data_IF_048769198146
#
_entry.id   IF_048769198146
#
_cell.length_a   1.000
_cell.length_b   1.000
_cell.length_c   1.000
_cell.angle_alpha   90.00
_cell.angle_beta   90.00
_cell.angle_gamma   90.00
#
_symmetry.space_group_name_H-M   'P 1'
#
loop_
_entity.id
_entity.type
_entity.pdbx_description
1 polymer ?
#
# COMPACT_ATOMS: atom_id res chain seq x y z
N UNK A 1 8.78 -14.20 3.69
CA UNK A 1 9.64 -14.08 2.40
C UNK A 1 10.06 -12.39 2.03
N UNK A 2 9.19 -11.81 3.20
CA UNK A 2 9.50 -10.15 2.73
C UNK A 2 11.41 -10.00 3.78
N UNK A 3 10.51 -10.51 5.14
CA UNK A 3 12.34 -10.54 5.41
C UNK A 3 13.29 -10.88 4.39
N UNK A 4 13.34 -12.12 4.08
CA UNK A 4 14.70 -12.81 3.54
C UNK A 4 14.70 -12.09 2.24
N UNK A 5 13.63 -11.56 1.64
CA UNK A 5 14.26 -10.53 0.33
C UNK A 5 15.34 -9.31 1.06
N UNK A 6 14.29 -8.54 2.58
CA UNK A 6 15.30 -7.72 3.29
C UNK A 6 16.95 -7.66 3.08
N UNK A 7 16.71 -8.65 4.04
CA UNK A 7 18.32 -10.04 4.31
C UNK A 7 19.02 -10.49 3.33
N UNK A 8 18.06 -10.29 2.11
CA UNK A 8 19.23 -11.07 0.72
C UNK A 8 19.01 -9.60 -0.54
N UNK A 9 18.58 -8.75 0.00
CA UNK A 9 18.35 -7.13 -1.30
C UNK A 9 19.37 -7.02 -2.01
N UNK A 10 20.67 -7.25 -1.52
CA UNK A 10 21.88 -7.31 -2.52
C UNK A 10 21.47 -7.77 -3.44
N UNK A 11 21.40 -8.86 -3.56
CA UNK A 11 21.50 -10.69 -4.56
C UNK A 11 20.05 -10.28 -5.62
N UNK A 12 19.34 -9.73 -5.01
CA UNK A 12 17.66 -9.31 -5.86
C UNK A 12 18.33 -7.84 -6.80
N UNK A 13 18.93 -6.78 -6.55
CA UNK A 13 19.27 -5.73 -6.83
C UNK A 13 19.27 -5.91 -8.62
N UNK A 14 18.13 -4.86 -9.21
CA UNK A 14 18.50 -4.46 -11.10
C UNK A 14 19.33 -4.04 -10.99
N UNK A 15 20.61 -4.08 -11.91
CA UNK A 15 22.21 -4.09 -12.77
C UNK A 15 21.42 -2.39 -13.17
N UNK A 16 20.20 -2.69 -13.64
CA UNK A 16 19.97 -1.40 -14.67
C UNK A 16 19.05 -0.42 -13.74
N UNK A 17 18.51 -0.25 -12.57
CA UNK A 17 18.16 0.01 -11.52
C UNK A 17 18.58 0.38 -10.12
N UNK A 18 19.94 0.57 -10.50
CA UNK A 18 20.84 0.58 -9.27
C UNK A 18 20.34 1.04 -8.00
N UNK A 19 20.29 0.26 -6.52
CA UNK A 19 19.96 0.74 -5.00
C UNK A 19 18.18 -0.11 -5.24
N UNK A 20 17.66 -0.75 -6.70
CA UNK A 20 16.49 -1.20 -6.30
C UNK A 20 16.33 -2.82 -6.90
N UNK A 21 15.05 -2.86 -5.98
CA UNK A 21 14.91 -4.36 -6.95
C UNK A 21 13.62 -4.38 -7.48
N UNK A 22 13.43 -4.82 -8.83
CA UNK A 22 12.37 -4.79 -9.91
C UNK A 22 11.84 -6.21 -10.01
N UNK A 23 10.92 -6.27 -10.76
CA UNK A 23 9.98 -7.11 -11.17
C UNK A 23 11.19 -7.99 -12.05
N UNK A 24 11.70 -7.49 -12.33
CA UNK A 24 12.62 -8.06 -13.80
C UNK A 24 13.59 -8.74 -13.04
N UNK A 25 14.32 -8.24 -12.50
CA UNK A 25 15.44 -8.41 -11.74
C UNK A 25 15.01 -9.90 -10.40
N UNK A 26 13.52 -9.99 -10.18
CA UNK A 26 13.08 -11.10 -9.46
C UNK A 26 12.90 -12.05 -10.43
N UNK A 27 12.30 -11.94 -11.43
CA UNK A 27 12.00 -12.72 -12.77
C UNK A 27 13.56 -13.56 -13.10
N UNK A 28 14.40 -12.95 -13.16
CA UNK A 28 15.60 -13.24 -13.92
C UNK A 28 16.29 -14.14 -12.61
N UNK A 29 15.94 -14.06 -11.45
CA UNK A 29 16.34 -14.90 -10.12
C UNK A 29 15.97 -16.53 -10.58
N UNK A 30 14.03 -16.05 -10.55
CA UNK A 30 13.31 -17.11 -10.44
C UNK A 30 13.11 -17.94 -11.85
N UNK A 31 14.02 -17.30 -12.82
CA UNK A 31 14.10 -18.56 -14.00
C UNK A 31 15.41 -19.13 -13.87
N UNK A 32 15.75 -19.23 -12.76
CA UNK A 32 17.51 -20.02 -13.01
C UNK A 32 17.14 -20.94 -12.79
N UNK A 33 17.81 -22.32 -13.09
CA UNK A 33 17.37 -23.64 -12.41
C UNK A 33 18.45 -23.93 -11.18
N UNK A 34 17.88 -24.65 -9.91
CA UNK A 34 18.41 -24.94 -9.14
C UNK A 34 19.98 -25.30 -9.43
N UNK A 35 20.61 -25.25 -8.57
CA UNK A 35 21.91 -24.93 -8.32
C UNK A 35 22.75 -25.96 -7.11
N UNK A 36 21.74 -26.71 -6.73
CA UNK A 36 23.05 -27.59 -5.53
C UNK A 36 23.19 -26.96 -4.30
N UNK A 37 23.49 -25.08 -4.54
CA UNK A 37 24.02 -24.60 -3.55
C UNK A 37 22.55 -23.76 -2.39
N UNK A 38 22.76 -24.41 -1.52
CA UNK A 38 21.63 -24.00 -0.68
C UNK A 38 21.24 -22.92 -0.47
N UNK A 39 21.99 -22.06 -0.37
CA UNK A 39 21.49 -20.14 -0.83
C UNK A 39 21.24 -19.74 -1.91
N UNK A 40 21.50 -19.89 -2.92
CA UNK A 40 21.20 -19.63 -4.14
C UNK A 40 19.86 -20.28 -4.29
N UNK A 41 19.73 -21.56 -4.38
CA UNK A 41 18.22 -22.51 -4.56
C UNK A 41 17.19 -21.71 -3.42
N UNK A 42 17.61 -21.28 -2.17
CA UNK A 42 16.69 -20.56 -1.43
C UNK A 42 16.41 -19.29 -2.29
N UNK A 43 17.10 -18.20 -2.61
CA UNK A 43 16.66 -17.10 -3.67
C UNK A 43 16.11 -17.23 -4.45
N UNK A 44 16.41 -18.19 -5.41
CA UNK A 44 15.34 -18.95 -6.75
C UNK A 44 14.33 -19.24 -6.11
N UNK A 45 13.86 -20.06 -4.90
CA UNK A 45 13.06 -20.45 -4.52
C UNK A 45 12.19 -19.42 -3.95
N UNK A 46 12.42 -18.17 -2.93
CA UNK A 46 11.93 -17.18 -3.12
C UNK A 46 11.30 -15.99 -4.03
N UNK A 47 12.33 -15.32 -5.39
CA UNK A 47 12.01 -15.13 -5.93
C UNK A 47 10.66 -15.66 -6.70
N UNK A 48 10.34 -16.75 -7.18
CA UNK A 48 9.50 -17.31 -7.12
C UNK A 48 7.68 -17.51 -6.42
N UNK A 49 8.43 -17.38 -5.54
CA UNK A 49 6.95 -17.24 -4.05
C UNK A 49 6.55 -15.69 -4.21
N UNK A 50 7.58 -14.78 -4.46
CA UNK A 50 7.24 -13.66 -4.64
C UNK A 50 6.25 -12.87 -6.13
N UNK A 51 6.52 -14.17 -6.61
CA UNK A 51 6.26 -13.60 -8.31
C UNK A 51 4.85 -13.92 -8.19
N UNK A 52 4.69 -15.27 -7.52
CA UNK A 52 3.21 -15.59 -7.41
C UNK A 52 2.42 -14.80 -6.45
N UNK A 53 2.68 -13.82 -5.84
CA UNK A 53 2.09 -12.97 -5.01
C UNK A 53 1.55 -11.55 -5.39
N UNK A 54 0.11 -11.10 -6.81
CA UNK A 54 0.44 -9.63 -6.56
C UNK A 54 0.45 -8.68 -5.81
N UNK A 55 -0.61 -8.81 -4.79
CA UNK A 55 -0.50 -8.01 -3.41
C UNK A 55 0.46 -7.80 -2.98
N UNK A 56 1.36 -9.10 -2.64
CA UNK A 56 2.70 -8.25 -2.13
C UNK A 56 3.23 -7.92 -2.61
N UNK A 57 3.59 -8.16 -4.34
CA UNK A 57 4.19 -7.18 -5.16
C UNK A 57 4.18 -5.49 -4.84
N UNK A 58 2.96 -5.76 -5.39
CA UNK A 58 2.28 -4.26 -5.62
C UNK A 58 2.34 -3.38 -3.73
N UNK A 59 2.48 -4.00 -2.71
CA UNK A 59 2.87 -3.50 -1.42
C UNK A 59 4.44 -3.24 -1.38
N UNK A 60 5.37 -4.01 -1.76
CA UNK A 60 6.50 -4.06 -1.88
C UNK A 60 6.59 -2.49 -3.17
N UNK A 61 6.32 -2.97 -3.57
CA UNK A 61 6.75 -1.40 -5.15
C UNK A 61 6.08 0.02 -4.63
N UNK A 62 5.12 -0.80 -3.51
CA UNK A 62 4.15 1.15 -3.17
C UNK A 62 5.02 2.21 -3.15
N UNK A 63 5.38 3.48 -2.85
CA UNK A 63 6.04 4.44 -2.09
C UNK A 63 5.71 5.02 -1.17
N UNK A 64 6.30 4.63 0.06
CA UNK A 64 5.90 4.74 1.81
C UNK A 64 5.22 6.49 1.73
N UNK A 65 5.60 7.66 1.11
CA UNK A 65 4.82 8.72 0.87
C UNK A 65 3.69 9.06 0.43
N UNK A 66 3.86 8.59 -0.92
CA UNK A 66 3.12 8.98 -1.94
C UNK A 66 2.04 8.12 -2.39
N UNK A 67 2.37 6.39 -2.18
CA UNK A 67 1.78 5.19 -2.47
C UNK A 67 1.64 5.16 -3.62
N UNK A 68 2.29 5.62 -4.58
CA UNK A 68 2.50 5.59 -6.32
C UNK A 68 3.15 3.75 -6.25
N UNK A 69 2.94 3.70 -7.53
CA UNK A 69 3.77 2.39 -8.21
C UNK A 69 4.71 2.62 -9.14
N UNK A 70 5.79 2.63 -9.30
CA UNK A 70 6.98 2.78 -10.33
C UNK A 70 7.60 1.42 -10.16
N UNK A 71 6.98 0.21 -10.36
CA UNK A 71 7.88 -0.94 -10.76
C UNK A 71 8.96 -1.24 -9.99
N UNK A 72 10.16 -0.53 -8.96
CA UNK A 72 10.69 -0.41 -8.55
C UNK A 72 11.18 0.09 -7.08
N UNK A 73 10.98 -1.27 -6.31
CA UNK A 73 11.15 -1.30 -4.46
C UNK A 73 12.64 -0.99 -4.18
N UNK A 74 12.95 -0.09 -3.72
CA UNK A 74 14.11 -0.10 -2.31
C UNK A 74 14.00 -0.79 -1.59
N UNK A 75 14.96 -0.80 -0.44
CA UNK A 75 15.47 -1.43 0.74
C UNK A 75 13.85 -0.97 1.65
N UNK A 76 13.65 0.30 1.70
CA UNK A 76 12.96 1.18 2.95
C UNK A 76 11.49 0.38 2.22
N UNK A 77 11.13 0.40 1.04
CA UNK A 77 9.66 -0.12 0.61
C UNK A 77 9.49 -1.31 1.05
N UNK A 78 10.98 -2.24 0.78
CA UNK A 78 10.59 -3.14 1.78
C UNK A 78 10.49 -3.79 3.22
N UNK A 79 11.35 -2.64 3.97
CA UNK A 79 11.45 -2.44 5.21
C UNK A 79 9.82 -2.06 5.76
N UNK A 80 9.53 -1.04 4.99
CA UNK A 80 8.06 -0.56 5.10
C UNK A 80 6.92 -1.70 5.45
N UNK A 81 6.97 -2.60 4.09
CA UNK A 81 5.85 -3.62 4.63
C UNK A 81 5.87 -4.57 5.48
N UNK A 82 7.54 -4.78 6.16
CA UNK A 82 7.83 -5.99 7.15
C UNK A 82 7.61 -4.51 8.95
N UNK A 83 8.07 -3.58 8.66
CA UNK A 83 7.32 -3.54 9.80
C UNK A 83 5.62 -2.69 9.89
N UNK A 84 5.03 -2.91 8.78
CA UNK A 84 4.03 -2.02 8.98
C UNK A 84 2.76 -3.69 9.65
N UNK A 85 2.51 -3.27 10.62
CA UNK A 85 1.42 -3.78 11.25
C UNK A 85 -0.17 -3.12 10.81
N UNK A 86 -0.56 -2.78 9.89
CA UNK A 86 -1.49 -2.36 9.22
C UNK A 86 -1.66 -3.35 8.07
N UNK A 87 -2.93 -4.25 8.71
CA UNK A 87 -3.49 -5.15 7.15
C UNK A 87 -3.60 -4.94 5.87
N UNK A 88 -4.44 -3.87 5.73
CA UNK A 88 -4.92 -2.56 4.84
C UNK A 88 -3.30 -2.40 3.85
N UNK A 89 -2.40 -2.74 3.80
CA UNK A 89 -1.12 -2.03 3.40
C UNK A 89 -0.91 -2.96 1.96
N UNK A 90 -1.55 -4.28 1.87
CA UNK A 90 -1.83 -4.97 0.80
C UNK A 90 -2.86 -4.89 0.15
N UNK A 91 -3.62 -3.72 0.45
CA UNK A 91 -4.83 -2.88 -0.07
C UNK A 91 -4.50 -2.60 -1.50
N UNK A 92 -4.89 -2.50 -2.82
CA UNK A 92 -4.72 -1.42 -3.65
C UNK A 92 -5.71 -0.53 -3.69
N UNK A 93 -5.45 0.87 -4.29
CA UNK A 93 -6.30 2.06 -3.98
C UNK A 93 -7.61 2.14 -4.37
N UNK A 94 -8.31 1.14 -4.94
CA UNK A 94 -9.42 0.86 -5.50
C UNK A 94 -10.60 0.05 -4.31
N UNK A 95 -10.05 -0.87 -3.44
CA UNK A 95 -10.51 -1.66 -2.36
C UNK A 95 -10.20 -0.46 -1.16
N UNK A 96 -9.18 0.38 -1.04
CA UNK A 96 -9.33 1.09 -0.18
C UNK A 96 -10.40 2.17 -0.40
N UNK A 97 -10.48 2.68 -1.58
CA UNK A 97 -11.93 3.17 -1.71
C UNK A 97 -13.26 2.94 -1.40
N UNK A 98 -13.10 1.28 -2.12
CA UNK A 98 -14.50 1.09 -1.45
C UNK A 98 -14.64 0.24 0.12
N UNK A 99 -13.44 0.28 0.71
CA UNK A 99 -14.14 0.59 2.11
C UNK A 99 -13.89 1.36 3.05
N UNK A 100 -13.76 2.67 2.71
CA UNK A 100 -13.50 3.93 2.96
C UNK A 100 -15.39 4.32 2.56
N UNK A 101 -15.92 4.10 1.21
CA UNK A 101 -17.28 3.85 0.64
C UNK A 101 -18.40 3.12 1.88
N UNK A 102 -17.83 2.14 2.25
CA UNK A 102 -18.87 1.58 3.02
C UNK A 102 -18.61 1.87 4.21
N UNK A 103 -17.52 2.82 5.15
CA UNK A 103 -17.44 3.03 6.49
C UNK A 103 -17.88 4.47 6.41
N UNK A 104 -18.46 5.39 5.22
CA UNK A 104 -18.19 6.75 4.67
C UNK A 104 -19.07 6.95 5.83
N UNK A 105 -20.44 6.76 6.42
CA UNK A 105 -21.42 7.55 7.40
C UNK A 105 -20.58 7.24 8.82
N UNK A 106 -19.78 6.41 9.26
CA UNK A 106 -18.69 6.92 10.37
C UNK A 106 -17.53 7.42 10.35
N UNK A 107 -17.30 7.39 8.74
CA UNK A 107 -16.21 8.62 9.01
C UNK A 107 -16.63 10.20 9.00
N UNK A 108 -17.31 10.36 8.27
CA UNK A 108 -18.10 11.78 7.95
C UNK A 108 -18.05 11.98 9.33
N UNK A 109 -18.42 11.10 10.63
CA UNK A 109 -18.88 11.88 11.88
C UNK A 109 -20.67 12.27 11.59
N UNK A 110 -20.69 13.68 11.78
CA UNK A 110 -21.99 14.19 12.31
C UNK A 110 -23.08 13.34 11.15
N UNK A 111 -24.33 13.49 11.44
CA UNK A 111 -25.70 12.74 10.49
C UNK A 111 -25.87 13.54 9.19
N UNK A 112 -25.99 14.96 9.36
CA UNK A 112 -25.86 15.76 8.49
C UNK A 112 -24.82 16.48 7.60
N UNK A 113 -23.14 15.65 7.89
CA UNK A 113 -22.56 16.01 7.07
C UNK A 113 -22.47 14.92 5.66
N UNK A 114 -22.02 15.78 4.53
CA UNK A 114 -22.55 14.61 3.05
C UNK A 114 -20.77 14.74 2.96
N UNK A 115 -19.93 14.86 3.26
CA UNK A 115 -18.21 14.07 2.66
C UNK A 115 -17.75 13.95 4.47
N UNK A 116 -16.82 13.08 3.78
CA UNK A 116 -15.64 12.83 5.21
C UNK A 116 -14.58 14.06 5.16
N UNK A 117 -14.29 14.89 6.26
CA UNK A 117 -13.62 16.10 5.58
C UNK A 117 -11.81 15.42 5.68
N UNK A 118 -11.11 15.95 5.09
CA UNK A 118 -9.71 15.28 4.99
C UNK A 118 -9.07 15.43 6.32
N UNK A 119 -9.20 16.61 6.59
CA UNK A 119 -8.83 17.16 8.42
C UNK A 119 -9.25 15.98 9.41
N UNK A 120 -10.86 15.46 9.44
CA UNK A 120 -11.05 14.60 10.67
C UNK A 120 -10.80 13.46 10.32
N UNK A 121 -9.95 13.12 8.60
CA UNK A 121 -9.21 11.64 8.30
C UNK A 121 -7.74 11.72 8.81
N UNK A 122 -7.44 12.71 8.85
CA UNK A 122 -5.66 12.64 9.22
C UNK A 122 -5.73 12.60 11.01
N UNK A 123 -7.18 13.73 11.56
CA UNK A 123 -6.84 13.24 13.24
C UNK A 123 -7.68 12.02 13.49
N UNK A 124 -7.98 11.45 12.67
CA UNK A 124 -8.38 9.91 13.12
C UNK A 124 -7.05 9.13 12.73
N UNK A 125 -6.36 9.12 11.67
CA UNK A 125 -5.15 8.38 11.40
C UNK A 125 -4.19 8.84 12.47
N UNK A 126 -4.26 9.66 13.51
CA UNK A 126 -2.94 10.15 14.48
C UNK A 126 -3.56 9.24 15.48
N UNK A 127 -4.79 8.78 15.95
CA UNK A 127 -5.36 8.10 17.23
C UNK A 127 -4.11 6.80 17.27
N UNK A 128 -3.75 6.13 18.68
CA UNK A 128 -3.74 4.98 19.18
C UNK A 128 -4.90 3.86 18.81
N UNK A 129 -4.11 2.71 18.66
CA UNK A 129 -5.40 1.65 18.81
C UNK A 129 -6.18 1.64 20.15
N UNK A 130 -7.26 1.08 20.15
CA UNK A 130 -7.96 1.53 21.24
C UNK A 130 -8.93 -0.12 22.08
N UNK A 131 -7.80 -1.03 20.55
CA UNK A 131 -8.78 -2.68 21.07
C UNK A 131 -9.89 -2.53 20.95
N UNK A 132 -10.83 -1.86 20.13
CA UNK A 132 -11.98 -2.35 19.80
C UNK A 132 -11.85 -2.25 18.50
N UNK A 133 -12.16 -3.56 17.94
CA UNK A 133 -12.29 -3.67 16.41
C UNK A 133 -12.77 -2.63 15.68
N UNK A 134 -14.03 -2.73 16.11
CA UNK A 134 -14.32 -1.35 15.10
C UNK A 134 -13.99 -0.24 14.78
N UNK A 135 -13.54 0.34 15.49
CA UNK A 135 -12.94 1.69 16.03
C UNK A 135 -11.63 1.72 15.41
N UNK A 136 -10.81 0.21 15.43
CA UNK A 136 -9.59 0.20 14.93
C UNK A 136 -9.41 -0.16 13.78
N UNK A 137 -10.39 -0.70 13.22
CA UNK A 137 -10.83 -0.92 11.66
C UNK A 137 -10.72 0.60 11.03
N UNK A 138 -11.30 1.53 11.75
CA UNK A 138 -11.57 2.97 10.92
C UNK A 138 -10.29 4.07 11.00
N UNK A 139 -9.54 3.49 12.23
CA UNK A 139 -8.23 4.19 12.53
C UNK A 139 -6.96 3.60 11.34
N UNK A 140 -7.47 2.29 11.24
CA UNK A 140 -6.11 1.49 10.31
C UNK A 140 -6.63 1.92 9.04
N UNK A 141 -7.50 1.91 8.63
CA UNK A 141 -7.66 3.08 7.48
C UNK A 141 -7.56 4.17 6.91
N UNK A 142 -7.84 5.05 8.28
CA UNK A 142 -7.36 6.11 8.24
C UNK A 142 -5.72 6.57 7.77
N UNK A 143 -5.21 5.78 8.68
CA UNK A 143 -3.91 5.98 8.74
C UNK A 143 -3.71 5.24 7.03
N UNK A 144 -3.65 3.74 6.66
CA UNK A 144 -3.26 3.86 5.15
C UNK A 144 -3.86 4.67 3.99
N UNK A 145 -5.07 5.09 4.16
CA UNK A 145 -5.26 6.15 2.99
C UNK A 145 -4.26 7.76 3.14
N UNK A 146 -4.16 8.14 4.49
CA UNK A 146 -3.49 9.57 4.72
C UNK A 146 -2.09 9.00 4.20
N UNK A 147 -1.43 7.92 4.21
CA UNK A 147 -0.46 7.34 4.19
C UNK A 147 -0.15 7.78 2.89
N UNK A 148 -1.01 7.03 1.65
CA UNK A 148 -0.71 7.42 0.61
C UNK A 148 -1.22 8.62 -0.18
N UNK A 149 -0.18 9.82 0.03
CA UNK A 149 -0.55 11.46 -0.49
C UNK A 149 -1.50 11.17 -1.96
N UNK A 150 -0.68 10.68 -2.52
CA UNK A 150 -1.64 10.38 -4.30
C UNK A 150 -2.91 10.47 -4.33
N UNK A 151 -3.21 9.02 -3.58
CA UNK A 151 -4.68 8.42 -3.46
C UNK A 151 -5.17 9.78 -2.77
N UNK A 152 -4.75 10.25 -1.33
CA UNK A 152 -5.54 11.16 -0.74
C UNK A 152 -5.89 12.50 -1.45
N UNK A 153 -4.98 12.94 -2.54
CA UNK A 153 -4.95 14.12 -3.45
C UNK A 153 -6.18 13.77 -4.82
N UNK A 154 -6.24 12.43 -5.01
CA UNK A 154 -7.46 11.86 -5.81
C UNK A 154 -8.70 11.94 -5.74
N UNK A 155 -8.31 11.64 -3.79
CA UNK A 155 -10.33 11.40 -2.94
C UNK A 155 -10.78 13.36 -2.79
N UNK A 156 -9.86 14.08 -2.88
CA UNK A 156 -10.05 15.20 -2.56
C UNK A 156 -10.68 16.11 -4.03
N UNK A 157 -9.93 16.29 -5.44
CA UNK A 157 -10.20 16.37 -6.72
C UNK A 157 -11.34 15.99 -7.54
N UNK A 158 -12.06 14.39 -7.08
CA UNK A 158 -12.82 14.15 -8.33
C UNK A 158 -13.86 14.29 -8.84
N UNK A 159 -14.74 14.92 -7.76
CA UNK A 159 -16.44 14.92 -7.53
C UNK A 159 -16.87 16.51 -6.88
N UNK A 160 -15.77 17.68 -7.26
CA UNK A 160 -16.10 18.85 -6.59
C UNK A 160 -15.28 20.21 -7.13
N UNK A 161 -14.89 21.14 -6.24
CA UNK A 161 -14.00 22.09 -6.90
C UNK A 161 -12.68 21.61 -6.19
N UNK A 162 -11.78 21.70 -6.90
CA UNK A 162 -10.09 20.74 -6.87
C UNK A 162 -9.58 21.39 -5.52
N UNK A 163 -9.04 20.95 -4.34
CA UNK A 163 -8.50 21.35 -3.07
C UNK A 163 -10.16 21.89 -2.27
N UNK A 164 -11.34 21.18 -2.23
CA UNK A 164 -12.21 21.80 -1.05
C UNK A 164 -12.27 21.07 0.22
N UNK A 165 -10.86 20.15 0.42
CA UNK A 165 -10.88 19.07 1.34
C UNK A 165 -12.04 18.38 2.39
N UNK A 166 -12.58 17.60 1.26
CA UNK A 166 -13.36 16.80 1.23
C UNK A 166 -13.70 15.66 0.05
N UNK A 167 -13.96 14.49 0.72
CA UNK A 167 -14.16 13.07 -0.05
C UNK A 167 -15.34 12.97 0.04
N UNK A 168 -16.15 13.14 -1.26
CA UNK A 168 -17.29 12.49 -1.31
C UNK A 168 -17.81 11.33 -1.88
N UNK A 169 -18.91 10.81 -1.67
CA UNK A 169 -19.10 9.30 -2.41
C UNK A 169 -19.03 9.15 -3.46
N UNK A 170 -19.47 10.35 -4.22
CA UNK A 170 -19.03 9.84 -6.27
C UNK A 170 -17.47 9.82 -6.11
N UNK A 171 -16.86 10.78 -5.77
CA UNK A 171 -15.49 10.75 -5.21
C UNK A 171 -14.91 9.14 -5.52
N UNK A 172 -15.45 8.38 -4.28
CA UNK A 172 -14.83 7.17 -3.76
C UNK A 172 -15.66 5.98 -4.63
N UNK A 173 -16.95 6.46 -5.27
CA UNK A 173 -17.12 5.54 -6.74
C UNK A 173 -16.23 5.58 -7.64
N UNK A 174 -16.08 6.83 -8.15
CA UNK A 174 -15.28 6.62 -9.10
C UNK A 174 -13.69 6.03 -9.32
N UNK A 175 -12.91 6.36 -8.20
CA UNK A 175 -11.71 5.59 -8.38
C UNK A 175 -11.85 4.13 -8.15
N UNK A 176 -12.86 3.59 -8.14
CA UNK A 176 -13.37 2.43 -7.85
C UNK A 176 -13.24 1.72 -9.23
N UNK A 177 -13.67 2.67 -10.32
CA UNK A 177 -14.09 2.82 -11.59
C UNK A 177 -13.05 2.76 -12.99
N UNK A 178 -11.47 3.54 -11.71
CA UNK A 178 -11.02 4.15 -12.60
C UNK A 178 -9.65 3.24 -12.32
#
# INVERSE_FOLDING_TARGET
>A
MAQQLLDNFQVFKDPRNPGHVTRQSLSNMAARPLTGNPAMDQNIRLAREILKRPELMSALDRDGRTGVLDDRFSWQNINDVIRSSNPLKFQDDKQLASTMLENFNKLKGGFWNQTIKINDLRALAQRPLTGNSQRDQLILLAKEVVSRSSLLQKMDNIAGHPYDGRISRQTLRELMLS
#
